data_IF_692241313532
#
_entry.id   IF_692241313532
#
_cell.length_a   1.000
_cell.length_b   1.000
_cell.length_c   1.000
_cell.angle_alpha   90.00
_cell.angle_beta   90.00
_cell.angle_gamma   90.00
#
_symmetry.space_group_name_H-M   'P 1'
#
loop_
_entity.id
_entity.type
_entity.pdbx_description
1 polymer ?
#
# COMPACT_ATOMS: atom_id res chain seq x y z
N UNK A 1 24.56 -34.41 13.28
CA UNK A 1 23.43 -33.17 13.35
C UNK A 1 24.04 -31.94 12.81
N UNK A 2 23.60 -32.16 11.61
CA UNK A 2 23.49 -30.88 10.27
C UNK A 2 23.40 -29.90 10.49
N UNK A 3 24.39 -28.63 11.42
CA UNK A 3 24.22 -27.60 11.62
C UNK A 3 23.60 -26.81 10.09
N UNK A 4 21.98 -26.89 10.39
CA UNK A 4 21.17 -25.97 9.81
C UNK A 4 21.49 -24.06 9.53
N UNK A 5 22.47 -24.01 8.51
CA UNK A 5 22.79 -22.66 8.67
C UNK A 5 21.96 -21.71 7.97
N UNK A 6 21.29 -20.50 9.27
CA UNK A 6 20.19 -19.66 9.08
C UNK A 6 20.29 -19.25 7.43
N UNK A 7 19.15 -19.05 6.90
CA UNK A 7 19.13 -19.04 5.33
C UNK A 7 19.92 -17.78 4.84
N UNK A 8 20.74 -17.55 3.64
CA UNK A 8 22.03 -16.65 3.88
C UNK A 8 20.85 -15.48 4.03
N UNK A 9 20.96 -14.52 5.04
CA UNK A 9 20.85 -13.10 4.85
C UNK A 9 20.82 -12.01 3.87
N UNK A 10 20.26 -11.52 2.93
CA UNK A 10 19.91 -10.68 2.25
C UNK A 10 21.09 -9.58 2.37
N UNK A 11 21.99 -9.73 1.73
CA UNK A 11 23.35 -8.65 1.55
C UNK A 11 22.47 -7.18 1.10
N UNK A 12 21.70 -6.84 0.76
CA UNK A 12 20.87 -5.48 -0.08
C UNK A 12 20.62 -4.48 1.02
N UNK A 13 21.46 -3.53 0.78
CA UNK A 13 20.96 -2.80 1.96
C UNK A 13 19.93 -1.66 1.49
N UNK A 14 18.78 -2.06 1.76
CA UNK A 14 17.46 -1.32 1.47
C UNK A 14 17.22 0.22 2.42
N UNK A 15 18.66 0.52 3.42
CA UNK A 15 18.51 1.35 4.11
C UNK A 15 19.57 2.14 4.17
N UNK A 16 19.03 3.08 3.31
CA UNK A 16 20.67 4.19 3.46
C UNK A 16 21.60 4.30 5.03
N UNK A 17 22.43 4.13 4.83
CA UNK A 17 23.28 4.32 5.83
C UNK A 17 22.92 4.79 7.22
N UNK A 18 21.81 5.83 6.97
CA UNK A 18 21.48 7.25 7.42
C UNK A 18 19.96 6.98 8.30
N UNK A 19 19.35 5.91 7.75
CA UNK A 19 18.09 5.04 8.47
C UNK A 19 16.45 6.42 7.97
N UNK A 20 17.14 7.41 6.86
CA UNK A 20 15.94 8.21 6.22
C UNK A 20 15.33 7.11 5.53
N UNK A 21 13.99 7.88 5.31
CA UNK A 21 13.11 7.04 4.38
C UNK A 21 13.34 7.34 3.06
N UNK A 22 13.70 6.15 2.12
CA UNK A 22 14.54 5.98 1.10
C UNK A 22 13.06 6.94 -0.31
N UNK A 23 13.36 7.48 -1.06
CA UNK A 23 12.82 7.62 -1.88
C UNK A 23 11.82 6.98 -2.81
N UNK A 24 10.69 7.09 -3.62
CA UNK A 24 9.88 5.97 -4.18
C UNK A 24 10.73 5.50 -5.49
N UNK A 25 11.53 6.85 -6.10
CA UNK A 25 12.42 6.15 -7.09
C UNK A 25 13.12 5.61 -6.90
N UNK A 26 14.39 5.79 -6.13
CA UNK A 26 15.02 4.88 -5.49
C UNK A 26 14.80 3.55 -5.59
N UNK A 27 13.56 3.21 -4.49
CA UNK A 27 12.98 1.73 -4.12
C UNK A 27 12.62 0.91 -5.84
N UNK A 28 12.14 1.88 -6.72
CA UNK A 28 11.42 1.39 -7.73
C UNK A 28 12.77 0.25 -8.60
N UNK A 29 13.63 1.56 -8.16
CA UNK A 29 14.95 0.92 -8.91
C UNK A 29 15.40 0.01 -8.29
N UNK A 30 15.30 -0.29 -6.95
CA UNK A 30 16.18 -1.75 -6.38
C UNK A 30 14.94 -2.71 -6.67
N UNK A 31 13.82 -2.80 -6.14
CA UNK A 31 13.22 -3.62 -6.15
C UNK A 31 12.18 -4.08 -7.74
N UNK A 32 12.06 -3.38 -8.40
CA UNK A 32 11.31 -3.73 -9.76
C UNK A 32 11.63 -4.74 -10.53
N UNK A 33 11.21 -5.82 -11.12
CA UNK A 33 11.71 -7.01 -11.36
C UNK A 33 12.60 -7.87 -10.71
N UNK A 34 13.11 -7.46 -9.54
CA UNK A 34 13.57 -8.83 -8.61
C UNK A 34 12.16 -9.68 -8.34
N UNK A 35 12.97 -10.92 -8.12
CA UNK A 35 12.47 -12.11 -7.82
C UNK A 35 11.93 -12.01 -5.72
N UNK A 36 10.76 -12.94 -5.82
CA UNK A 36 10.29 -12.37 -4.21
C UNK A 36 11.99 -13.15 -3.17
N UNK A 37 12.31 -14.20 -3.83
CA UNK A 37 13.51 -14.96 -3.63
C UNK A 37 14.92 -13.62 -3.31
N UNK A 38 14.97 -12.95 -3.46
CA UNK A 38 16.03 -11.60 -3.90
C UNK A 38 15.56 -10.40 -2.85
N UNK A 39 14.23 -10.23 -2.29
CA UNK A 39 13.79 -9.78 -1.37
C UNK A 39 14.33 -9.69 0.26
N UNK A 40 14.86 -8.45 0.51
CA UNK A 40 15.67 -8.99 2.28
C UNK A 40 14.11 -8.93 3.23
N UNK A 41 14.23 -10.14 3.87
CA UNK A 41 13.27 -10.56 5.09
C UNK A 41 13.81 -9.86 6.37
N UNK A 42 12.96 -9.57 7.20
CA UNK A 42 11.53 -9.65 6.91
C UNK A 42 11.30 -8.63 6.27
N UNK A 43 10.16 -8.98 5.15
CA UNK A 43 9.31 -8.43 4.32
C UNK A 43 7.94 -8.45 4.34
N UNK A 44 6.79 -7.39 3.97
CA UNK A 44 5.23 -7.53 3.76
C UNK A 44 5.13 -7.33 2.28
N UNK A 45 4.88 -8.37 1.59
CA UNK A 45 4.65 -8.29 0.40
C UNK A 45 3.23 -8.78 0.30
N UNK A 46 2.47 -7.38 -0.79
CA UNK A 46 1.53 -7.49 -0.93
C UNK A 46 0.93 -7.92 -2.39
N UNK A 47 0.18 -8.72 -2.67
CA UNK A 47 -0.41 -9.17 -3.89
C UNK A 47 -1.41 -8.23 -4.38
N UNK A 48 -1.00 -6.96 -5.44
CA UNK A 48 -1.80 -6.55 -5.90
C UNK A 48 -3.49 -6.58 -6.64
N UNK A 49 -3.46 -7.93 -7.39
CA UNK A 49 -4.29 -8.15 -8.13
C UNK A 49 -5.59 -8.25 -6.74
N UNK A 50 -5.15 -9.16 -5.61
CA UNK A 50 -5.94 -9.66 -4.27
C UNK A 50 -6.59 -8.01 -3.76
N UNK A 51 -5.70 -6.87 -3.29
CA UNK A 51 -6.41 -6.14 -3.13
C UNK A 51 -6.93 -4.93 -3.85
N UNK A 52 -6.83 -5.19 -5.09
CA UNK A 52 -7.64 -4.99 -6.23
C UNK A 52 -9.43 -5.63 -6.60
N UNK A 53 -9.23 -6.52 -6.44
CA UNK A 53 -10.16 -7.54 -6.09
C UNK A 53 -10.89 -7.75 -5.28
N UNK A 54 -10.79 -7.46 -3.86
CA UNK A 54 -11.30 -7.29 -3.04
C UNK A 54 -11.99 -6.02 -2.58
N UNK A 55 -11.02 -4.42 -3.44
CA UNK A 55 -11.52 -3.54 -3.32
C UNK A 55 -12.85 -3.37 -4.25
N UNK A 56 -12.92 -4.21 -5.39
CA UNK A 56 -14.03 -4.29 -6.64
C UNK A 56 -15.17 -5.05 -5.85
N UNK A 57 -14.73 -6.36 -5.10
CA UNK A 57 -15.81 -7.29 -4.22
C UNK A 57 -17.10 -5.99 -3.19
N UNK A 58 -15.79 -5.44 -3.01
CA UNK A 58 -16.56 -4.54 -1.53
C UNK A 58 -17.16 -3.40 -1.96
N UNK A 59 -17.28 -2.34 -3.32
CA UNK A 59 -17.51 -1.67 -3.71
C UNK A 59 -18.91 -1.94 -4.73
N UNK A 60 -18.71 -3.17 -5.30
CA UNK A 60 -20.39 -3.91 -5.68
C UNK A 60 -21.34 -4.59 -4.80
N UNK A 61 -20.31 -5.05 -3.85
CA UNK A 61 -21.37 -5.13 -2.66
C UNK A 61 -22.40 -4.38 -2.20
N UNK A 62 -21.82 -3.15 -2.02
CA UNK A 62 -21.96 -1.92 -1.25
C UNK A 62 -23.17 -1.10 -2.14
N UNK A 63 -22.84 -0.76 -3.71
CA UNK A 63 -23.72 -0.67 -4.58
C UNK A 63 -24.70 -1.62 -4.45
N UNK A 64 -24.77 -2.87 -4.45
CA UNK A 64 -25.80 -3.64 -4.65
C UNK A 64 -26.91 -3.88 -3.41
N UNK A 65 -26.05 -3.30 -2.30
CA UNK A 65 -27.15 -3.26 -0.61
C UNK A 65 -27.61 -1.64 -0.74
N UNK A 66 -27.42 -0.29 -1.86
CA UNK A 66 -27.62 0.73 -2.05
C UNK A 66 -26.99 1.74 -0.26
N UNK A 67 -25.69 1.41 -0.13
CA UNK A 67 -25.06 1.60 0.67
C UNK A 67 -23.77 2.82 0.25
N UNK A 68 -24.15 3.40 1.15
CA UNK A 68 -22.52 5.09 0.78
C UNK A 68 -21.54 4.57 1.28
N UNK A 69 -20.38 3.89 0.85
CA UNK A 69 -19.13 3.12 1.26
C UNK A 69 -18.40 4.02 1.26
N UNK A 70 -17.48 4.21 2.71
CA UNK A 70 -16.44 4.92 3.19
C UNK A 70 -15.18 3.75 3.46
N UNK A 71 -13.96 3.93 2.65
CA UNK A 71 -13.12 3.31 3.01
C UNK A 71 -12.08 3.39 4.50
N UNK A 72 -11.43 2.29 4.81
CA UNK A 72 -10.49 2.46 5.98
C UNK A 72 -9.25 2.27 5.50
N UNK A 73 -8.73 3.26 5.76
CA UNK A 73 -7.22 3.78 5.41
C UNK A 73 -6.26 3.31 6.47
N UNK A 74 -6.47 3.52 8.18
CA UNK A 74 -5.23 2.67 9.39
C UNK A 74 -4.14 1.40 8.72
N UNK A 75 -5.02 0.59 8.42
CA UNK A 75 -4.40 -0.36 8.05
C UNK A 75 -3.12 -0.56 7.57
N UNK A 76 -2.80 -0.08 6.45
CA UNK A 76 -2.51 0.48 4.87
C UNK A 76 -1.61 1.59 4.83
N UNK A 77 -2.10 2.45 5.08
CA UNK A 77 -1.44 3.98 5.68
C UNK A 77 -1.03 4.71 4.02
N UNK A 78 -1.28 3.85 3.36
CA UNK A 78 -0.44 4.22 1.86
C UNK A 78 -1.49 5.06 0.40
N UNK A 79 -0.85 6.30 0.09
CA UNK A 79 -1.66 6.62 -1.17
C UNK A 79 -2.13 5.52 -2.30
N UNK A 80 -1.57 4.69 -2.56
CA UNK A 80 -1.73 3.50 -3.65
C UNK A 80 -2.58 2.84 -3.01
N UNK A 81 -2.91 1.72 -2.11
CA UNK A 81 -3.61 1.51 -1.20
C UNK A 81 -4.95 1.89 -1.48
N UNK A 82 -5.15 2.75 -1.14
CA UNK A 82 -6.27 4.23 -0.62
C UNK A 82 -6.93 4.17 -2.02
N UNK A 83 -6.28 4.62 -3.05
CA UNK A 83 -6.47 4.49 -4.86
C UNK A 83 -7.16 3.26 -5.26
N UNK A 84 -6.65 1.94 -4.46
CA UNK A 84 -7.14 0.87 -5.22
C UNK A 84 -8.60 0.52 -4.61
N UNK A 85 -8.51 0.80 -2.84
CA UNK A 85 -9.83 0.57 -2.73
C UNK A 85 -10.84 1.30 -2.67
N UNK A 86 -10.84 3.03 -3.25
CA UNK A 86 -11.59 3.79 -3.88
C UNK A 86 -11.69 3.61 -5.16
N UNK A 87 -10.93 2.85 -6.16
CA UNK A 87 -11.63 2.17 -7.42
C UNK A 87 -11.71 3.48 -7.99
N UNK A 88 -13.01 3.32 -8.63
CA UNK A 88 -14.16 4.49 -9.38
C UNK A 88 -15.44 4.34 -8.43
N UNK A 89 -15.93 6.08 -8.38
CA UNK A 89 -17.38 6.13 -7.90
C UNK A 89 -16.98 6.36 -6.28
N UNK A 90 -16.39 5.83 -5.26
CA UNK A 90 -15.91 5.98 -3.59
C UNK A 90 -14.91 6.89 -3.79
N UNK A 91 -15.78 7.81 -3.00
CA UNK A 91 -14.57 9.20 -2.91
C UNK A 91 -14.46 9.13 -0.79
N UNK A 92 -15.21 8.58 -0.21
CA UNK A 92 -14.92 8.29 1.02
C UNK A 92 -14.57 7.76 1.49
N UNK A 93 -13.42 8.44 2.48
CA UNK A 93 -12.49 7.30 3.44
C UNK A 93 -12.45 7.27 5.22
N UNK A 94 -12.12 6.98 5.77
CA UNK A 94 -12.31 6.92 7.12
C UNK A 94 -10.81 6.41 7.70
N UNK A 95 -10.23 7.19 8.07
CA UNK A 95 -9.04 7.85 9.14
C UNK A 95 -9.37 7.18 10.58
N UNK A 96 -8.15 7.38 11.11
CA UNK A 96 -7.93 7.23 12.66
C UNK A 96 -6.98 8.23 13.45
N UNK A 97 -6.18 8.72 12.43
CA UNK A 97 -5.89 10.16 12.75
C UNK A 97 -5.84 11.19 11.54
N UNK A 98 -5.40 12.96 12.30
CA UNK A 98 -5.90 14.06 11.16
C UNK A 98 -4.41 14.04 10.32
N UNK A 99 -3.08 13.22 11.19
CA UNK A 99 -2.06 12.65 9.89
C UNK A 99 -2.47 11.94 9.23
N UNK A 100 -2.98 10.95 9.30
CA UNK A 100 -3.47 10.26 8.17
C UNK A 100 -4.65 10.91 7.13
N UNK A 101 -5.17 11.96 7.71
CA UNK A 101 -5.99 12.55 6.71
C UNK A 101 -5.19 13.56 5.87
N UNK A 102 -4.33 14.00 6.43
CA UNK A 102 -3.71 15.17 6.11
C UNK A 102 -2.79 14.68 5.00
N UNK A 103 -1.95 13.79 5.31
CA UNK A 103 -1.07 12.96 4.11
C UNK A 103 -2.04 11.92 3.42
N UNK A 104 -3.20 11.76 2.96
CA UNK A 104 -3.88 11.91 1.72
C UNK A 104 -4.78 12.95 1.17
N UNK A 105 -5.13 14.25 2.01
CA UNK A 105 -5.78 15.33 1.22
C UNK A 105 -4.54 15.72 0.44
N UNK A 106 -3.12 15.76 1.03
CA UNK A 106 -1.92 16.13 0.20
C UNK A 106 -1.13 15.57 -0.86
N UNK A 107 -1.70 14.22 -1.64
CA UNK A 107 -1.74 13.38 -2.11
C UNK A 107 -2.33 13.67 -3.75
N UNK A 108 -2.30 13.14 -5.04
CA UNK A 108 -2.54 12.99 -5.85
C UNK A 108 -4.04 12.67 -6.14
N UNK A 109 -4.63 11.92 -4.75
CA UNK A 109 -6.15 11.60 -5.06
C UNK A 109 -6.78 12.87 -4.89
N UNK A 110 -6.44 14.21 -4.28
CA UNK A 110 -7.56 15.14 -4.95
C UNK A 110 -7.26 15.41 -5.51
N UNK A 111 -6.13 15.86 -6.68
CA UNK A 111 -6.10 16.53 -8.13
C UNK A 111 -6.57 15.40 -9.29
N UNK A 112 -7.01 14.26 -8.99
CA UNK A 112 -7.45 13.43 -9.64
C UNK A 112 -8.76 13.18 -9.42
N UNK A 113 -9.30 13.95 -8.17
CA UNK A 113 -11.04 13.64 -8.04
C UNK A 113 -11.44 11.96 -7.26
N UNK A 114 -10.62 11.46 -7.15
CA UNK A 114 -10.52 10.21 -6.73
C UNK A 114 -11.07 10.49 -4.80
N UNK A 115 -10.63 11.17 -4.32
CA UNK A 115 -10.85 12.22 -3.45
C UNK A 115 -11.29 13.14 -2.88
N UNK A 116 -12.25 13.40 -2.53
CA UNK A 116 -12.53 15.04 -1.98
C UNK A 116 -12.36 15.34 -0.74
N UNK A 117 -12.07 16.79 -0.71
CA UNK A 117 -11.52 17.84 0.22
C UNK A 117 -12.70 18.38 0.55
#
# INVERSE_FOLDING_TARGET
>A
MTSTALPPQTTSTLFPVNFSVPSKEWLREQLVGKKLSEIRTPALVVDRFVVERNGREMRETAQRLGLRLRVHVKTHKTIEGTELQLGDGVTGIVVSTMAEAHYLINSHLVASGKLQD
#
